data_IF_035040768220
#
_entry.id   IF_035040768220
#
_cell.length_a   1.000
_cell.length_b   1.000
_cell.length_c   1.000
_cell.angle_alpha   90.00
_cell.angle_beta   90.00
_cell.angle_gamma   90.00
#
_symmetry.space_group_name_H-M   'P 1'
#
loop_
_entity.id
_entity.type
_entity.pdbx_description
1 polymer ?
#
# COMPACT_ATOMS: atom_id res chain seq x y z
N UNK A 1 -9.73 7.72 -1.25
CA UNK A 1 -8.25 8.56 -0.52
C UNK A 1 -8.71 9.97 -1.38
N UNK A 2 -7.90 10.82 -0.28
CA UNK A 2 -7.40 12.27 -0.89
C UNK A 2 -6.14 12.28 -1.29
N UNK A 3 -5.74 13.04 -2.11
CA UNK A 3 -4.61 13.23 -2.78
C UNK A 3 -4.31 14.92 -2.81
N UNK A 4 -2.51 14.46 -2.15
CA UNK A 4 -2.08 15.77 -2.39
C UNK A 4 -0.53 15.83 -2.09
N UNK A 5 -0.12 16.68 -2.41
CA UNK A 5 1.17 17.41 -3.28
C UNK A 5 1.01 17.12 -4.51
N UNK A 6 2.54 17.56 -5.54
CA UNK A 6 3.14 16.92 -6.46
C UNK A 6 2.71 15.67 -7.02
N UNK A 7 2.83 15.34 -8.35
CA UNK A 7 3.45 13.72 -8.93
C UNK A 7 4.66 13.52 -8.73
N UNK A 8 5.33 13.80 -8.46
CA UNK A 8 7.02 13.51 -7.90
C UNK A 8 6.98 13.26 -6.93
N UNK A 9 6.36 14.04 -5.73
CA UNK A 9 5.80 14.01 -4.39
C UNK A 9 4.96 12.57 -3.87
N UNK A 10 4.36 12.36 -4.74
CA UNK A 10 3.71 11.05 -4.87
C UNK A 10 3.96 9.95 -4.99
N UNK A 11 4.89 10.33 -6.34
CA UNK A 11 5.78 9.02 -6.56
C UNK A 11 7.08 8.80 -5.66
N UNK A 12 7.22 9.47 -4.95
CA UNK A 12 8.30 9.57 -3.62
C UNK A 12 7.67 8.90 -2.78
N UNK A 13 6.64 8.85 -2.69
CA UNK A 13 5.86 7.97 -1.11
C UNK A 13 5.30 6.77 -1.40
N UNK A 14 4.79 6.49 -2.79
CA UNK A 14 4.89 5.58 -3.12
C UNK A 14 5.90 4.47 -3.04
N UNK A 15 7.16 5.37 -3.90
CA UNK A 15 8.55 4.29 -3.49
C UNK A 15 9.04 3.94 -2.03
N UNK A 16 8.57 4.76 -0.90
CA UNK A 16 8.85 4.73 0.44
C UNK A 16 7.26 3.53 1.18
N UNK A 17 7.01 3.76 0.42
CA UNK A 17 5.43 2.66 0.78
C UNK A 17 6.15 1.22 0.57
N UNK A 18 6.38 1.07 -0.59
CA UNK A 18 7.27 -0.17 -1.64
C UNK A 18 8.11 -0.63 -0.79
N UNK A 19 9.06 -0.05 -0.28
CA UNK A 19 10.23 -0.31 0.69
C UNK A 19 10.49 -0.69 1.95
N UNK A 20 9.01 -0.15 2.36
CA UNK A 20 8.93 -0.05 4.34
C UNK A 20 8.19 -1.43 4.10
N UNK A 21 7.19 -1.96 3.31
CA UNK A 21 6.02 -2.67 3.61
C UNK A 21 6.14 -4.04 3.29
N UNK A 22 6.36 -5.15 4.24
CA UNK A 22 6.49 -6.82 3.76
C UNK A 22 5.79 -7.36 2.61
N UNK A 23 4.21 -6.22 2.60
CA UNK A 23 3.50 -6.91 1.50
C UNK A 23 3.95 -6.39 -0.06
N UNK A 24 3.78 -7.63 -1.22
CA UNK A 24 5.52 -7.52 -2.67
C UNK A 24 3.47 -6.64 -3.50
N UNK A 25 2.70 -6.45 -3.32
CA UNK A 25 1.64 -5.55 -4.07
C UNK A 25 1.22 -4.80 -3.15
N UNK A 26 1.86 -3.91 -2.36
CA UNK A 26 0.44 -3.25 -1.50
C UNK A 26 0.18 -1.97 -2.23
N UNK A 27 0.60 -1.38 -2.98
CA UNK A 27 -0.36 -0.83 -4.07
C UNK A 27 -1.67 -1.46 -4.51
N UNK A 28 -1.68 -2.36 -4.85
CA UNK A 28 -2.63 -3.71 -5.16
C UNK A 28 -4.07 -3.60 -4.12
N UNK A 29 -3.43 -3.17 -2.60
CA UNK A 29 -4.48 -3.11 -1.44
C UNK A 29 -5.39 -1.73 -1.72
N UNK A 30 -4.41 -0.95 -2.45
CA UNK A 30 -5.00 0.57 -2.49
C UNK A 30 -5.84 0.85 -4.10
N UNK A 31 -5.13 0.35 -4.87
CA UNK A 31 -6.29 1.02 -6.05
C UNK A 31 -6.83 -0.72 -6.53
N UNK A 32 -6.77 -1.36 -6.50
CA UNK A 32 -7.50 -2.82 -6.53
C UNK A 32 -7.78 -3.81 -5.74
N UNK A 33 -8.41 -3.39 -4.28
CA UNK A 33 -9.28 -3.85 -3.45
C UNK A 33 -10.61 -3.76 -4.20
N UNK A 34 -11.31 -5.15 -3.59
CA UNK A 34 -12.71 -5.20 -3.96
C UNK A 34 -12.80 -6.30 -2.64
N UNK A 35 -13.51 -5.56 -1.52
CA UNK A 35 -14.17 -4.19 -1.29
C UNK A 35 -13.30 -3.40 -1.49
N UNK A 36 -13.57 -1.85 -1.24
CA UNK A 36 -12.09 -1.15 -1.31
C UNK A 36 -11.92 -0.90 0.61
N UNK A 37 -10.86 -0.66 0.45
CA UNK A 37 -10.27 -0.33 2.15
C UNK A 37 -10.08 0.67 2.30
N UNK A 38 -10.16 1.24 3.50
CA UNK A 38 -9.73 2.30 4.21
C UNK A 38 -7.88 1.98 4.15
N UNK A 39 -7.29 3.72 4.47
CA UNK A 39 -6.31 3.21 4.83
C UNK A 39 -5.58 2.68 6.00
N UNK A 40 -6.69 2.48 6.98
CA UNK A 40 -6.01 2.31 8.27
C UNK A 40 -6.05 0.30 7.95
N UNK A 41 -7.20 -0.14 7.71
CA UNK A 41 -7.03 -1.26 6.53
C UNK A 41 -6.12 -2.00 5.64
N UNK A 42 -5.69 -1.29 5.19
CA UNK A 42 -4.59 -1.34 3.88
C UNK A 42 -3.31 -1.74 5.24
N UNK A 43 -2.95 -0.84 5.74
CA UNK A 43 -1.89 -0.45 6.62
C UNK A 43 -2.04 -2.17 7.49
N UNK A 44 -3.05 -2.84 8.08
CA UNK A 44 -2.89 -3.42 8.93
C UNK A 44 -2.77 -4.74 7.91
N UNK A 45 -3.58 -4.87 6.58
CA UNK A 45 -3.32 -5.86 5.65
C UNK A 45 -1.92 -5.91 5.31
N UNK A 46 -1.38 -4.94 4.91
CA UNK A 46 0.24 -4.89 4.70
C UNK A 46 1.35 -5.18 5.36
N UNK A 47 0.80 -5.27 6.84
CA UNK A 47 1.85 -5.72 8.06
C UNK A 47 1.34 -6.81 8.49
N UNK A 48 0.24 -7.09 8.27
CA UNK A 48 0.08 -8.75 8.62
C UNK A 48 0.39 -9.91 7.70
N UNK A 49 1.07 -9.21 6.24
CA UNK A 49 1.00 -10.17 4.99
C UNK A 49 3.06 -11.09 6.00
N UNK A 50 2.28 -12.43 5.37
CA UNK A 50 3.45 -12.85 5.65
C UNK A 50 3.52 -13.90 4.33
N UNK A 51 4.58 -13.87 3.85
CA UNK A 51 4.74 -14.64 2.70
C UNK A 51 4.52 -16.28 2.41
N UNK A 52 3.76 -17.03 2.27
CA UNK A 52 3.89 -18.31 2.18
C UNK A 52 5.10 -18.80 1.89
N UNK A 53 5.92 -19.96 2.64
CA UNK A 53 6.57 -20.70 2.42
C UNK A 53 5.97 -21.87 1.98
N UNK A 54 6.63 -22.07 0.33
CA UNK A 54 6.31 -23.07 -0.34
C UNK A 54 7.07 -24.24 0.03
#
# INVERSE_FOLDING_TARGET
>A
MNVEGTEEEQDALIELLEKHFPHPRVLGLIFCSDPELSAEEVVDAALTYRAFEL
#
